data_IF_309092653058
#
_entry.id   IF_309092653058
#
_cell.length_a   1.000
_cell.length_b   1.000
_cell.length_c   1.000
_cell.angle_alpha   90.00
_cell.angle_beta   90.00
_cell.angle_gamma   90.00
#
_symmetry.space_group_name_H-M   'P 1'
#
loop_
_entity.id
_entity.type
_entity.pdbx_description
1 polymer ?
#
# COMPACT_ATOMS: atom_id res chain seq x y z
N UNK A 1 30.78 19.40 18.38
CA UNK A 1 29.34 18.37 18.35
C UNK A 1 29.25 17.33 17.58
N UNK A 2 29.44 16.63 18.10
CA UNK A 2 29.24 15.20 17.57
C UNK A 2 28.13 14.60 16.64
N UNK A 3 28.21 14.17 15.59
CA UNK A 3 27.10 14.29 14.39
C UNK A 3 26.99 12.91 14.54
N UNK A 4 24.72 12.95 14.88
CA UNK A 4 24.37 12.04 15.32
C UNK A 4 24.16 11.22 14.29
N UNK A 5 24.47 9.88 14.61
CA UNK A 5 24.50 9.10 12.98
C UNK A 5 23.73 8.39 13.62
N UNK A 6 22.53 8.05 12.61
CA UNK A 6 21.05 7.41 12.67
C UNK A 6 21.00 6.05 11.50
N UNK A 7 20.67 5.14 11.68
CA UNK A 7 20.29 3.90 11.01
C UNK A 7 19.22 4.58 10.20
N UNK A 8 19.16 4.46 9.45
CA UNK A 8 17.70 5.13 8.42
C UNK A 8 17.68 4.46 7.13
N UNK A 9 16.19 4.96 6.96
CA UNK A 9 15.34 4.04 5.26
C UNK A 9 14.21 4.98 5.01
N UNK A 10 13.70 5.00 3.91
CA UNK A 10 12.86 5.24 3.20
C UNK A 10 12.08 3.87 2.79
N UNK A 11 10.72 4.42 3.36
CA UNK A 11 9.50 3.53 3.02
C UNK A 11 8.52 4.68 2.88
N UNK A 12 7.06 3.40 1.75
CA UNK A 12 5.93 3.86 2.69
C UNK A 12 5.11 3.59 3.35
N UNK A 13 4.21 3.83 4.37
CA UNK A 13 3.31 3.44 5.45
C UNK A 13 2.19 3.05 4.45
N UNK A 14 2.03 1.42 5.06
CA UNK A 14 1.14 0.55 4.47
C UNK A 14 -0.25 0.29 5.29
N UNK A 15 -1.05 0.16 4.77
CA UNK A 15 -2.73 0.32 5.54
C UNK A 15 -3.31 -0.98 4.96
N UNK A 16 -3.74 -2.20 5.88
CA UNK A 16 -4.43 -2.96 5.25
C UNK A 16 -5.01 -3.49 5.96
N UNK A 17 -6.55 -4.38 5.84
CA UNK A 17 -7.03 -4.93 7.07
C UNK A 17 -6.05 -6.49 7.46
N UNK A 18 -5.20 -6.00 8.60
CA UNK A 18 -4.65 -6.97 9.00
C UNK A 18 -5.03 -8.30 9.86
N UNK A 19 -4.56 -9.10 9.61
CA UNK A 19 -5.44 -10.47 10.30
C UNK A 19 -5.21 -10.26 11.96
N UNK A 20 -6.09 -10.25 12.88
CA UNK A 20 -6.15 -9.68 14.26
C UNK A 20 -5.20 -11.00 15.49
N UNK A 21 -5.14 -12.24 14.46
CA UNK A 21 -3.91 -13.16 14.66
C UNK A 21 -3.00 -13.72 13.44
N UNK A 22 -1.80 -13.31 13.93
CA UNK A 22 -0.59 -14.25 12.68
C UNK A 22 -0.39 -14.87 13.40
N UNK A 23 0.74 -16.60 12.98
CA UNK A 23 1.06 -17.53 13.11
C UNK A 23 2.73 -17.15 14.22
N UNK A 24 3.01 -17.84 14.96
CA UNK A 24 3.96 -17.14 16.41
C UNK A 24 4.79 -16.20 15.38
N UNK A 25 5.82 -15.41 15.71
CA UNK A 25 7.25 -14.76 16.06
C UNK A 25 7.48 -13.69 16.25
N UNK A 26 8.61 -13.14 15.66
CA UNK A 26 9.07 -11.37 16.42
C UNK A 26 8.13 -10.34 15.21
N UNK A 27 6.58 -10.53 15.61
CA UNK A 27 5.88 -9.62 15.29
C UNK A 27 6.43 -8.49 14.91
N UNK A 28 5.99 -7.44 14.16
CA UNK A 28 5.83 -5.87 13.46
C UNK A 28 4.31 -5.73 14.22
N UNK A 29 4.20 -4.50 15.05
CA UNK A 29 3.22 -3.70 14.97
C UNK A 29 2.34 -3.81 13.71
N UNK A 30 1.12 -3.40 13.45
CA UNK A 30 0.51 -2.98 12.81
C UNK A 30 0.86 -1.53 12.04
N UNK A 31 0.96 -0.42 13.03
CA UNK A 31 1.92 0.78 12.63
C UNK A 31 3.54 0.38 12.23
N UNK A 32 3.62 -0.29 12.68
CA UNK A 32 5.63 -0.40 12.08
C UNK A 32 5.27 -1.55 10.67
N UNK A 33 4.01 -1.49 10.14
CA UNK A 33 4.50 -2.44 8.61
C UNK A 33 4.55 -1.51 7.78
N UNK A 34 5.39 -1.80 6.67
CA UNK A 34 5.83 -0.45 5.84
C UNK A 34 6.27 -1.18 4.63
N UNK A 35 6.37 -0.44 3.39
CA UNK A 35 7.15 -1.58 2.35
C UNK A 35 8.99 -0.29 1.73
N UNK A 36 9.45 -0.97 1.94
CA UNK A 36 11.14 0.03 2.16
C UNK A 36 10.93 0.17 0.61
N UNK A 37 11.57 1.47 0.70
CA UNK A 37 11.95 2.52 -0.85
C UNK A 37 13.40 2.06 -0.72
N UNK A 38 14.04 2.54 0.17
CA UNK A 38 15.63 2.41 0.23
C UNK A 38 16.38 2.19 1.53
N UNK A 39 16.99 1.33 1.89
CA UNK A 39 17.93 1.39 3.05
C UNK A 39 18.99 2.00 2.75
N UNK A 40 19.28 3.21 3.88
CA UNK A 40 20.78 3.68 3.59
C UNK A 40 21.83 3.29 4.57
N UNK A 41 21.15 2.80 6.30
CA UNK A 41 22.09 2.55 6.98
C UNK A 41 22.25 3.59 7.99
N UNK A 42 23.93 3.30 8.02
CA UNK A 42 24.14 4.71 9.12
C UNK A 42 24.51 6.38 8.68
N UNK A 43 23.62 7.43 8.44
CA UNK A 43 23.56 8.61 7.92
C UNK A 43 24.24 9.78 8.63
N UNK A 44 25.05 10.67 8.50
CA UNK A 44 24.44 11.98 8.95
C UNK A 44 22.77 12.52 9.14
N UNK A 45 22.35 12.47 10.16
CA UNK A 45 20.44 12.99 9.78
C UNK A 45 20.43 14.77 9.86
N UNK A 46 21.53 14.87 10.50
CA UNK A 46 21.14 16.57 9.68
C UNK A 46 21.30 16.98 8.77
N UNK A 47 22.03 16.38 7.61
CA UNK A 47 22.85 16.80 6.36
C UNK A 47 21.49 15.63 5.23
N UNK A 48 21.17 14.97 5.71
CA UNK A 48 19.73 14.38 5.31
C UNK A 48 19.02 14.72 4.79
N UNK A 49 18.60 15.33 6.17
CA UNK A 49 17.20 16.53 6.78
C UNK A 49 17.41 17.66 5.87
N UNK A 50 18.52 18.55 5.59
CA UNK A 50 18.54 19.25 5.08
C UNK A 50 18.38 19.16 3.15
N UNK A 51 18.51 18.22 3.28
CA UNK A 51 18.52 17.81 1.53
C UNK A 51 17.49 17.46 1.23
N UNK A 52 16.09 17.05 2.40
CA UNK A 52 14.80 16.55 1.92
C UNK A 52 13.78 17.71 1.33
N UNK A 53 14.54 19.35 1.58
CA UNK A 53 13.57 20.42 0.57
C UNK A 53 13.87 20.02 -0.79
N UNK A 54 14.49 19.41 -1.38
CA UNK A 54 15.01 19.10 -2.59
C UNK A 54 14.47 17.43 -3.04
N UNK A 55 13.76 16.85 -1.68
CA UNK A 55 12.71 15.47 -2.42
C UNK A 55 12.52 15.54 -3.78
N UNK A 56 12.47 14.19 -4.31
CA UNK A 56 11.82 14.24 -5.86
C UNK A 56 10.75 13.69 -5.23
N UNK A 57 9.43 14.75 -5.44
CA UNK A 57 7.75 13.87 -5.66
C UNK A 57 7.63 13.34 -5.91
N UNK A 58 6.58 11.99 -6.18
CA UNK A 58 6.01 10.79 -6.70
C UNK A 58 5.48 11.71 -7.82
N UNK A 59 5.18 10.89 -8.64
CA UNK A 59 4.73 11.40 -10.00
C UNK A 59 2.96 10.92 -9.75
N UNK A 60 2.43 10.66 -8.38
CA UNK A 60 1.04 10.28 -8.07
C UNK A 60 1.00 11.12 -7.04
N UNK A 61 -0.19 11.88 -6.75
CA UNK A 61 -0.56 12.15 -5.56
C UNK A 61 -1.33 11.34 -4.60
N UNK A 62 -2.45 10.39 -5.10
CA UNK A 62 -2.84 9.68 -3.92
C UNK A 62 -2.15 8.60 -4.27
N UNK A 63 -2.50 8.08 -3.00
CA UNK A 63 -1.97 6.61 -2.59
C UNK A 63 -1.91 5.57 -3.37
N UNK A 64 -1.00 4.55 -4.19
CA UNK A 64 -1.74 3.48 -4.51
C UNK A 64 -2.03 2.66 -3.91
N UNK A 65 -3.01 1.69 -4.71
CA UNK A 65 -3.41 0.41 -4.24
C UNK A 65 -2.88 -0.81 -4.84
N UNK A 66 -2.88 -1.85 -4.04
CA UNK A 66 -2.65 -3.35 -4.56
C UNK A 66 -3.48 -4.27 -3.27
N UNK A 67 -2.54 -5.66 -3.74
CA UNK A 67 -2.66 -6.88 -2.73
C UNK A 67 -1.83 -7.62 -2.59
N UNK A 68 -1.47 -8.28 -1.51
CA UNK A 68 -0.65 -9.22 -0.91
C UNK A 68 -0.53 -10.71 -1.73
N UNK A 69 0.14 -10.94 -2.98
CA UNK A 69 0.09 -12.37 -3.53
C UNK A 69 0.75 -12.74 -2.62
N UNK A 70 1.36 -12.78 -2.20
CA UNK A 70 2.42 -14.34 -2.01
C UNK A 70 2.94 -14.17 -0.16
N UNK A 71 2.48 -14.93 0.62
CA UNK A 71 3.77 -14.95 1.84
C UNK A 71 5.18 -15.71 1.06
N UNK A 72 6.37 -14.60 1.81
CA UNK A 72 7.81 -14.72 1.22
C UNK A 72 8.64 -15.26 2.45
N UNK A 73 9.73 -15.89 2.53
CA UNK A 73 10.74 -15.97 3.03
C UNK A 73 12.15 -15.43 3.42
N UNK A 74 12.60 -14.51 3.59
CA UNK A 74 14.19 -13.54 3.18
C UNK A 74 14.60 -13.66 4.19
N UNK A 75 15.94 -14.38 3.76
CA UNK A 75 16.60 -14.71 2.52
C UNK A 75 16.02 -16.19 2.15
N UNK A 76 15.70 -16.80 0.82
CA UNK A 76 15.10 -17.71 0.66
C UNK A 76 15.81 -18.56 1.40
N UNK A 77 17.01 -19.36 1.93
CA UNK A 77 17.72 -20.14 2.09
C UNK A 77 17.76 -20.22 3.81
N UNK A 78 17.86 -19.03 4.08
CA UNK A 78 17.91 -19.22 5.92
C UNK A 78 17.25 -17.61 5.99
N UNK A 79 16.12 -18.21 5.93
CA UNK A 79 14.97 -17.01 6.07
C UNK A 79 14.96 -16.63 7.97
N UNK A 80 15.05 -15.15 7.77
CA UNK A 80 14.86 -14.97 8.97
C UNK A 80 14.13 -13.96 9.32
N UNK A 81 13.35 -13.69 7.94
CA UNK A 81 12.10 -12.39 8.06
C UNK A 81 11.43 -13.38 7.15
N UNK A 82 9.86 -13.19 7.64
CA UNK A 82 8.38 -13.35 6.73
C UNK A 82 7.86 -12.07 6.33
N UNK A 83 7.43 -12.01 5.03
CA UNK A 83 7.18 -10.69 4.46
C UNK A 83 5.67 -10.97 3.72
N UNK A 84 5.29 -10.52 3.23
CA UNK A 84 3.95 -10.43 2.00
C UNK A 84 4.41 -9.55 1.07
N UNK A 85 4.20 -10.51 -0.10
CA UNK A 85 4.81 -9.76 -1.59
C UNK A 85 3.58 -8.62 -1.89
N UNK A 86 3.80 -7.79 -2.36
CA UNK A 86 2.91 -6.79 -2.92
C UNK A 86 2.88 -7.08 -4.79
N UNK A 87 1.49 -7.28 -4.48
CA UNK A 87 1.09 -6.82 -6.50
C UNK A 87 0.11 -5.82 -6.61
N UNK A 88 0.28 -4.66 -7.49
CA UNK A 88 0.12 -3.52 -7.36
C UNK A 88 -1.31 -3.48 -8.35
N UNK A 89 -2.73 -2.59 -8.09
CA UNK A 89 -3.56 -2.52 -8.90
C UNK A 89 -3.40 -2.13 -9.76
N UNK A 90 -2.67 -0.68 -9.99
CA UNK A 90 -1.85 0.68 -10.86
C UNK A 90 -0.93 -0.09 -11.40
N UNK A 91 -1.30 0.14 -12.36
CA UNK A 91 0.29 -0.42 -13.39
C UNK A 91 1.56 0.29 -12.86
N UNK A 92 2.50 -0.66 -12.10
CA UNK A 92 3.56 -0.84 -11.46
C UNK A 92 5.15 0.15 -12.19
N UNK A 93 4.50 0.62 -13.14
CA UNK A 93 5.65 0.97 -13.79
C UNK A 93 5.57 2.37 -13.76
N UNK A 94 4.68 2.96 -13.10
CA UNK A 94 5.59 4.56 -12.30
C UNK A 94 5.61 4.43 -11.08
N UNK A 95 5.42 3.63 -10.35
CA UNK A 95 6.07 3.33 -9.17
C UNK A 95 7.60 2.89 -9.31
N UNK A 96 7.88 2.26 -10.65
CA UNK A 96 9.36 1.47 -10.78
C UNK A 96 9.91 2.47 -11.06
N UNK A 97 9.61 3.65 -12.40
CA UNK A 97 10.29 4.63 -12.88
C UNK A 97 10.81 5.70 -11.69
N UNK A 98 9.78 5.75 -10.40
CA UNK A 98 9.48 6.91 -9.91
C UNK A 98 10.83 6.44 -8.35
N UNK A 99 10.99 4.95 -8.32
CA UNK A 99 12.29 4.13 -7.36
C UNK A 99 13.63 4.79 -7.87
N UNK A 100 13.33 4.44 -8.93
CA UNK A 100 14.99 4.15 -9.70
C UNK A 100 15.07 6.11 -9.76
N UNK A 101 14.76 6.72 -9.82
CA UNK A 101 14.61 8.54 -10.11
C UNK A 101 15.01 8.86 -8.23
N UNK A 102 14.39 8.13 -7.66
CA UNK A 102 14.52 8.33 -6.21
C UNK A 102 16.04 7.69 -5.54
N UNK A 103 16.30 7.06 -6.04
CA UNK A 103 17.18 6.10 -5.93
C UNK A 103 18.22 6.96 -6.52
N UNK A 104 18.65 7.59 -7.83
CA UNK A 104 19.22 8.35 -8.72
C UNK A 104 19.95 9.70 -7.99
N UNK A 105 18.28 10.69 -7.69
CA UNK A 105 18.39 11.56 -6.52
C UNK A 105 19.43 11.29 -4.80
N UNK A 106 19.32 10.08 -4.42
CA UNK A 106 19.65 9.79 -3.57
C UNK A 106 21.35 9.90 -3.64
N UNK A 107 21.73 9.58 -4.33
CA UNK A 107 22.88 9.24 -5.22
C UNK A 107 23.70 10.51 -5.23
N UNK A 108 22.73 11.73 -6.11
CA UNK A 108 23.25 12.50 -6.03
C UNK A 108 23.59 13.52 -5.06
N UNK A 109 22.79 12.98 -4.07
CA UNK A 109 22.68 13.93 -2.55
C UNK A 109 24.20 13.37 -1.99
N UNK A 110 24.84 12.12 -2.45
CA UNK A 110 25.72 11.32 -1.75
C UNK A 110 25.28 10.22 -0.85
N UNK A 111 24.00 10.05 -0.44
CA UNK A 111 23.93 8.79 -0.52
C UNK A 111 23.38 7.68 -1.47
N UNK A 112 23.91 6.10 -0.43
CA UNK A 112 23.77 5.02 -1.36
C UNK A 112 23.00 4.24 -0.66
N UNK A 113 22.12 3.53 -1.24
CA UNK A 113 20.91 3.05 -0.86
C UNK A 113 21.48 1.46 -1.05
N UNK A 114 21.59 0.48 0.06
CA UNK A 114 21.94 -0.86 0.33
C UNK A 114 21.01 -1.64 -0.51
N UNK A 115 20.99 -1.97 -1.31
CA UNK A 115 20.52 -3.13 -2.37
C UNK A 115 21.04 -4.61 -1.95
N UNK A 116 19.97 -5.21 -1.51
CA UNK A 116 21.05 -6.60 -1.72
C UNK A 116 20.23 -7.50 -2.77
N UNK A 117 19.60 -6.86 -3.63
CA UNK A 117 18.83 -7.38 -4.62
C UNK A 117 18.59 -7.04 -6.04
N UNK A 118 19.03 -7.53 -6.88
CA UNK A 118 19.16 -6.55 -8.27
C UNK A 118 17.74 -6.36 -8.55
N UNK A 119 16.51 -7.44 -8.23
CA UNK A 119 15.18 -7.17 -8.50
C UNK A 119 14.61 -6.69 -7.56
N UNK A 120 13.81 -5.68 -7.60
CA UNK A 120 13.32 -5.10 -6.24
C UNK A 120 12.32 -5.76 -5.87
N UNK A 121 12.11 -5.98 -4.63
CA UNK A 121 11.14 -7.18 -3.77
C UNK A 121 10.45 -6.08 -3.62
N UNK A 122 9.58 -5.96 -4.01
CA UNK A 122 8.29 -4.95 -3.21
C UNK A 122 7.12 -6.37 -2.13
N UNK A 123 7.88 -5.60 -0.88
CA UNK A 123 7.25 -6.56 0.06
C UNK A 123 7.43 -5.66 1.49
N UNK A 124 6.27 -6.51 2.05
CA UNK A 124 5.92 -5.86 3.64
C UNK A 124 6.40 -6.83 4.70
N UNK A 125 7.16 -6.46 5.71
CA UNK A 125 7.81 -7.79 6.73
C UNK A 125 6.18 -7.77 7.84
N UNK A 126 6.60 -8.74 7.94
CA UNK A 126 5.22 -9.12 9.05
C UNK A 126 6.08 -9.79 10.70
N UNK A 127 7.17 -10.75 10.20
CA UNK A 127 7.42 -11.05 11.47
C UNK A 127 8.57 -11.64 11.03
N UNK A 128 10.20 -11.45 12.27
CA UNK A 128 11.21 -12.23 12.18
C UNK A 128 11.03 -13.27 12.87
N UNK A 129 12.87 -14.07 12.89
CA UNK A 129 12.59 -15.21 13.28
C UNK A 129 12.87 -14.77 15.27
N UNK A 130 12.28 -15.92 16.30
CA UNK A 130 11.75 -17.38 15.56
C UNK A 130 10.58 -17.44 14.96
N UNK A 131 10.44 -18.45 13.71
CA UNK A 131 8.81 -18.31 12.85
C UNK A 131 8.52 -20.16 12.10
N UNK A 132 7.76 -20.37 11.79
CA UNK A 132 7.26 -21.81 11.40
C UNK A 132 7.13 -21.60 10.05
N UNK A 133 7.57 -21.61 9.06
CA UNK A 133 7.52 -21.37 7.35
C UNK A 133 6.01 -22.16 7.39
N UNK A 134 5.99 -23.40 7.62
CA UNK A 134 4.47 -24.00 7.29
C UNK A 134 3.20 -23.53 7.60
N UNK A 135 2.69 -22.91 8.99
CA UNK A 135 1.98 -22.05 9.91
C UNK A 135 1.88 -20.78 9.13
N UNK A 136 3.17 -20.18 8.55
CA UNK A 136 2.87 -18.81 8.08
C UNK A 136 2.07 -19.01 6.75
N UNK A 137 2.65 -19.85 5.78
CA UNK A 137 2.26 -20.60 4.68
C UNK A 137 0.83 -20.47 4.02
N UNK A 138 0.30 -21.89 5.75
CA UNK A 138 -1.21 -21.92 5.32
C UNK A 138 -1.94 -20.66 6.02
N UNK A 139 -1.37 -19.59 6.83
CA UNK A 139 -2.12 -18.33 7.47
C UNK A 139 -2.32 -17.42 6.18
N UNK A 140 -1.56 -17.80 5.41
CA UNK A 140 -1.52 -16.28 4.17
C UNK A 140 -2.80 -16.28 3.55
N UNK A 141 -3.76 -15.25 3.16
CA UNK A 141 -4.55 -15.11 2.54
C UNK A 141 -4.59 -13.71 1.75
N UNK A 142 -4.75 -13.62 0.43
CA UNK A 142 -4.67 -12.55 0.05
C UNK A 142 -5.36 -10.92 0.64
N UNK A 143 -4.51 -9.72 0.70
CA UNK A 143 -5.54 -8.86 1.63
C UNK A 143 -5.16 -7.54 0.27
N UNK A 144 -5.82 -6.72 0.81
CA UNK A 144 -5.73 -5.14 -0.19
C UNK A 144 -4.63 -4.95 0.40
N UNK A 145 -4.41 -3.70 0.26
CA UNK A 145 -3.34 -2.72 0.84
C UNK A 145 -3.84 -1.59 -0.05
N UNK A 146 -2.98 0.18 0.74
CA UNK A 146 -2.61 0.99 0.00
C UNK A 146 -1.58 1.67 1.08
N UNK A 147 -1.17 2.63 0.00
CA UNK A 147 0.06 3.36 0.92
C UNK A 147 -0.36 4.50 1.24
N UNK A 148 -0.32 5.39 2.46
CA UNK A 148 -0.95 6.93 2.41
C UNK A 148 0.75 8.09 2.99
N UNK A 149 1.84 7.43 3.23
CA UNK A 149 2.66 8.07 3.51
C UNK A 149 4.05 7.77 2.65
N UNK A 150 5.21 8.90 2.46
CA UNK A 150 6.82 8.40 1.99
C UNK A 150 7.35 8.78 3.41
N UNK A 151 7.92 7.76 4.58
CA UNK A 151 8.86 8.46 5.53
C UNK A 151 10.58 7.93 5.29
N UNK A 152 10.94 8.97 5.87
CA UNK A 152 12.28 8.65 6.73
C UNK A 152 12.63 8.40 7.79
N UNK A 153 12.23 6.51 8.19
CA UNK A 153 12.63 6.18 9.61
C UNK A 153 13.81 6.48 9.96
N UNK A 154 13.99 6.35 11.34
CA UNK A 154 14.72 5.91 11.86
C UNK A 154 14.57 4.39 12.32
N UNK A 155 15.67 3.48 12.37
CA UNK A 155 15.17 2.30 12.82
C UNK A 155 15.75 2.03 14.62
N UNK A 156 15.49 1.83 15.19
CA UNK A 156 15.67 1.96 16.87
C UNK A 156 15.94 0.21 17.17
N UNK A 157 15.92 -0.59 16.39
CA UNK A 157 16.13 -1.65 17.01
C UNK A 157 14.86 -2.70 17.22
N UNK A 158 15.15 -3.63 16.88
CA UNK A 158 13.93 -4.47 17.75
C UNK A 158 12.51 -4.40 16.57
N UNK A 159 12.65 -3.86 15.75
CA UNK A 159 11.39 -3.50 14.75
C UNK A 159 10.44 -2.16 14.92
N UNK A 160 11.33 -1.15 15.67
CA UNK A 160 10.62 -0.02 15.96
C UNK A 160 11.34 1.01 15.10
N UNK A 161 10.22 1.77 14.89
CA UNK A 161 10.82 2.95 13.65
C UNK A 161 9.83 3.88 14.07
N UNK A 162 10.97 5.08 13.63
CA UNK A 162 10.16 6.60 14.25
C UNK A 162 10.49 7.58 12.83
N UNK A 163 9.65 8.11 12.46
CA UNK A 163 9.39 8.96 11.55
C UNK A 163 10.09 10.32 11.97
N UNK A 164 11.41 10.36 11.05
CA UNK A 164 11.70 11.69 10.86
C UNK A 164 11.56 12.56 9.75
N UNK A 165 11.30 11.87 9.15
CA UNK A 165 10.38 13.16 8.09
C UNK A 165 9.39 12.60 7.24
N UNK A 166 8.51 13.08 6.67
CA UNK A 166 6.71 12.72 5.61
C UNK A 166 6.85 13.67 4.88
N UNK A 167 6.09 13.03 3.85
CA UNK A 167 6.19 13.40 2.70
C UNK A 167 4.19 12.76 2.78
N UNK A 168 3.24 13.56 2.62
CA UNK A 168 1.82 12.63 2.40
C UNK A 168 1.32 12.51 1.03
N UNK A 169 0.53 11.20 0.96
CA UNK A 169 0.12 10.87 0.04
C UNK A 169 -1.50 11.48 0.39
N UNK A 170 -2.48 11.21 -0.63
CA UNK A 170 -4.10 11.33 -0.45
C UNK A 170 -4.19 9.82 -0.27
N UNK A 171 -4.82 9.66 0.75
CA UNK A 171 -5.75 8.10 0.77
C UNK A 171 -6.80 8.14 -0.38
N UNK A 172 -6.36 6.88 -1.25
CA UNK A 172 -7.66 6.36 -2.01
C UNK A 172 -9.35 6.21 -2.17
N UNK A 173 -8.79 6.08 -0.36
CA UNK A 173 -10.52 6.07 0.09
C UNK A 173 -10.21 6.45 1.47
N UNK A 174 -12.05 6.57 1.86
CA UNK A 174 -11.92 6.52 3.54
C UNK A 174 -13.22 6.69 3.71
N UNK A 175 -13.76 5.76 4.56
CA UNK A 175 -15.00 6.01 5.07
C UNK A 175 -15.44 6.62 5.70
N UNK A 176 -17.11 7.11 5.71
CA UNK A 176 -17.54 8.08 5.91
C UNK A 176 -18.70 7.56 6.24
N UNK A 177 -19.28 8.51 7.43
CA UNK A 177 -20.71 8.50 7.67
C UNK A 177 -21.85 8.61 6.60
N UNK A 178 -22.34 7.57 6.62
CA UNK A 178 -23.27 7.69 5.69
C UNK A 178 -24.87 7.41 6.44
N UNK A 179 -26.39 7.67 6.95
CA UNK A 179 -27.29 7.25 7.47
C UNK A 179 -27.84 6.77 7.00
N UNK A 180 -27.62 4.99 6.41
CA UNK A 180 -28.02 3.89 5.77
C UNK A 180 -27.56 3.22 5.70
N UNK A 181 -26.19 3.38 5.43
CA UNK A 181 -25.10 2.04 4.60
C UNK A 181 -23.79 2.22 4.77
N UNK A 182 -23.11 1.37 4.25
CA UNK A 182 -21.87 1.34 4.56
C UNK A 182 -21.38 2.48 2.97
N UNK A 183 -20.48 3.69 3.03
CA UNK A 183 -20.25 4.61 2.30
C UNK A 183 -18.79 4.75 2.76
N UNK A 184 -18.28 5.21 0.87
CA UNK A 184 -16.52 5.42 0.61
C UNK A 184 -16.72 6.68 0.35
N UNK A 185 -15.68 7.80 0.64
CA UNK A 185 -15.12 8.51 -0.30
C UNK A 185 -13.84 8.23 -1.21
N UNK A 186 -14.17 7.72 -2.68
CA UNK A 186 -13.54 7.31 -3.11
C UNK A 186 -12.36 8.58 -4.44
N UNK A 187 -10.98 8.55 -4.33
CA UNK A 187 -9.68 9.85 -5.14
C UNK A 187 -9.82 9.19 -6.12
N UNK A 188 -8.87 9.46 -6.96
CA UNK A 188 -8.40 8.92 -8.11
C UNK A 188 -8.11 9.95 -9.16
N UNK A 189 -6.76 9.89 -9.81
CA UNK A 189 -6.03 10.45 -11.16
C UNK A 189 -7.34 10.42 -12.04
N UNK A 190 -8.16 9.53 -12.63
CA UNK A 190 -8.74 9.07 -13.30
C UNK A 190 -9.49 8.11 -13.39
N UNK A 191 -10.22 7.66 -13.97
CA UNK A 191 -11.36 6.66 -13.75
C UNK A 191 -10.85 4.97 -13.61
N UNK A 192 -9.68 5.15 -14.04
CA UNK A 192 -9.22 3.29 -13.75
C UNK A 192 -8.67 3.74 -12.42
N UNK A 193 -8.69 4.64 -11.65
CA UNK A 193 -7.92 4.85 -10.52
C UNK A 193 -9.04 4.98 -9.48
N UNK A 194 -10.11 5.06 -9.74
CA UNK A 194 -11.17 5.72 -8.69
C UNK A 194 -12.00 3.65 -8.88
N UNK A 195 -11.89 3.42 -10.07
CA UNK A 195 -12.68 1.78 -9.89
C UNK A 195 -11.56 1.03 -9.31
N UNK A 196 -9.82 1.25 -9.03
CA UNK A 196 -9.37 0.36 -8.62
C UNK A 196 -9.34 0.46 -7.27
N UNK A 197 -9.36 1.81 -6.59
CA UNK A 197 -9.70 2.08 -5.44
C UNK A 197 -10.89 1.77 -4.88
N UNK A 198 -11.93 2.17 -5.18
CA UNK A 198 -13.49 0.93 -5.01
C UNK A 198 -13.16 -0.20 -4.76
N UNK A 199 -12.68 -0.48 -5.79
CA UNK A 199 -12.54 -2.26 -5.81
C UNK A 199 -11.78 -2.64 -4.16
N UNK A 200 -10.59 -2.06 -3.86
CA UNK A 200 -9.64 -2.21 -2.97
C UNK A 200 -11.15 -1.29 -1.55
N UNK A 201 -12.05 -0.84 -1.36
CA UNK A 201 -12.21 -0.47 -0.42
C UNK A 201 -13.65 -1.66 -0.31
N UNK A 202 -13.82 -1.79 -1.04
CA UNK A 202 -14.59 -3.24 -1.14
C UNK A 202 -13.87 -4.50 -0.61
N UNK A 203 -12.54 -4.75 -0.92
CA UNK A 203 -11.86 -6.00 -0.26
C UNK A 203 -11.31 -5.78 1.04
N UNK A 204 -11.25 -4.09 1.36
CA UNK A 204 -11.14 -4.05 2.78
C UNK A 204 -11.77 -4.69 3.81
N UNK A 205 -13.49 -4.75 3.16
CA UNK A 205 -14.16 -5.09 4.22
C UNK A 205 -14.53 -6.67 3.71
N UNK A 206 -14.14 -7.18 2.53
CA UNK A 206 -14.57 -8.32 1.90
C UNK A 206 -12.94 -8.81 0.98
N UNK A 207 -12.14 -9.12 1.30
CA UNK A 207 -10.89 -9.53 0.47
C UNK A 207 -11.19 -11.20 -0.39
N UNK A 208 -12.09 -11.19 -0.77
CA UNK A 208 -12.20 -12.55 -1.63
C UNK A 208 -12.76 -11.52 -2.99
N UNK A 209 -12.89 -10.67 -3.15
CA UNK A 209 -13.01 -9.58 -4.16
C UNK A 209 -11.79 -9.47 -4.69
N UNK A 210 -10.85 -9.68 -4.54
CA UNK A 210 -9.40 -9.28 -5.18
C UNK A 210 -8.99 -10.59 -5.91
N UNK A 211 -9.89 -11.98 -6.49
CA UNK A 211 -9.91 -12.95 -7.28
C UNK A 211 -10.93 -12.27 -7.99
N UNK A 212 -11.27 -11.43 -8.11
CA UNK A 212 -12.62 -11.28 -9.47
C UNK A 212 -12.43 -9.47 -10.10
N UNK A 213 -11.05 -9.38 -9.96
CA UNK A 213 -10.89 -7.94 -10.82
C UNK A 213 -10.80 -8.09 -11.95
N UNK A 214 -11.61 -7.47 -12.77
CA UNK A 214 -11.66 -6.91 -14.51
C UNK A 214 -10.81 -6.17 -15.07
N UNK A 215 -10.16 -6.20 -15.89
CA UNK A 215 -9.06 -5.28 -16.42
C UNK A 215 -10.25 -4.53 -17.48
N UNK A 216 -11.12 -3.25 -17.29
CA UNK A 216 -11.83 -2.86 -18.13
C UNK A 216 -11.15 -1.12 -18.34
N UNK A 217 -11.20 -0.49 -19.22
CA UNK A 217 -11.65 0.76 -19.75
C UNK A 217 -12.80 1.30 -19.62
N UNK A 218 -12.47 2.55 -18.51
CA UNK A 218 -13.85 3.09 -18.13
C UNK A 218 -13.97 4.67 -18.76
N UNK A 219 -15.19 5.05 -19.45
CA UNK A 219 -15.58 5.93 -20.35
C UNK A 219 -16.25 6.87 -18.94
N UNK A 220 -16.82 6.61 -18.25
CA UNK A 220 -17.22 7.24 -17.44
C UNK A 220 -17.87 6.58 -15.95
N UNK A 221 -18.38 7.45 -15.29
CA UNK A 221 -18.77 6.55 -13.81
C UNK A 221 -20.06 5.14 -13.84
N UNK A 222 -20.75 6.10 -14.50
CA UNK A 222 -21.68 4.83 -14.39
C UNK A 222 -20.96 2.93 -15.63
N UNK A 223 -20.26 3.46 -16.02
CA UNK A 223 -19.37 2.19 -16.55
C UNK A 223 -18.51 1.93 -15.41
N UNK A 224 -17.62 2.29 -14.58
CA UNK A 224 -17.45 1.88 -12.95
C UNK A 224 -17.95 1.40 -12.33
N UNK A 225 -19.34 2.10 -12.05
CA UNK A 225 -20.50 1.60 -10.91
C UNK A 225 -20.82 0.17 -11.36
N UNK A 226 -21.04 0.04 -13.00
CA UNK A 226 -21.52 -1.48 -13.76
C UNK A 226 -20.12 -2.12 -13.37
N UNK A 227 -19.36 -1.95 -13.72
CA UNK A 227 -18.01 -2.50 -13.74
C UNK A 227 -17.85 -3.60 -12.21
N UNK A 228 -18.05 -2.55 -10.75
CA UNK A 228 -18.32 -2.88 -9.36
C UNK A 228 -18.96 -4.01 -9.69
N UNK A 229 -20.40 -3.43 -9.31
CA UNK A 229 -21.54 -4.53 -9.39
C UNK A 229 -21.33 -5.68 -10.33
N UNK A 230 -20.72 -5.80 -10.92
CA UNK A 230 -20.46 -7.35 -11.69
C UNK A 230 -19.52 -7.79 -11.09
N UNK A 231 -18.70 -7.71 -10.33
CA UNK A 231 -17.93 -7.81 -9.21
C UNK A 231 -18.46 -8.55 -8.21
N UNK A 232 -19.16 -7.54 -7.44
CA UNK A 232 -20.58 -8.14 -6.41
C UNK A 232 -20.92 -9.14 -7.06
N UNK A 233 -21.42 -9.34 -7.85
CA UNK A 233 -22.84 -10.39 -8.64
C UNK A 233 -22.01 -11.51 -9.00
N UNK A 234 -20.83 -11.67 -9.50
CA UNK A 234 -19.79 -12.75 -9.78
C UNK A 234 -18.97 -13.17 -8.03
N UNK A 235 -18.88 -12.77 -7.40
CA UNK A 235 -18.48 -12.98 -6.18
C UNK A 235 -19.76 -13.48 -5.21
N UNK A 236 -20.72 -12.91 -5.51
CA UNK A 236 -21.70 -13.62 -4.86
C UNK A 236 -22.64 -15.01 -5.13
N UNK A 237 -22.36 -14.78 -6.62
CA UNK A 237 -22.92 -16.21 -7.58
C UNK A 237 -22.00 -17.15 -6.91
N UNK A 238 -19.95 -17.34 -6.85
CA UNK A 238 -19.26 -18.12 -6.27
C UNK A 238 -19.11 -18.44 -5.13
N UNK A 239 -19.36 -17.27 -4.50
CA UNK A 239 -19.25 -17.68 -2.67
C UNK A 239 -19.61 -17.04 -1.94
N UNK A 240 -20.65 -16.70 -1.85
CA UNK A 240 -21.86 -15.44 -1.58
C UNK A 240 -21.25 -13.98 -1.34
N UNK A 241 -22.07 -12.92 -1.22
CA UNK A 241 -21.18 -11.90 -1.00
C UNK A 241 -22.08 -10.99 0.47
N UNK A 242 -21.17 -10.15 1.06
CA UNK A 242 -22.45 -9.12 1.83
C UNK A 242 -22.64 -8.43 1.62
N UNK A 243 -22.35 -8.20 0.37
CA UNK A 243 -23.01 -6.58 -0.52
C UNK A 243 -23.73 -6.92 -1.95
N UNK A 244 -24.92 -6.22 -1.53
CA UNK A 244 -26.32 -6.11 -2.79
C UNK A 244 -25.75 -5.61 -4.45
N UNK A 245 -25.45 -4.32 -3.71
CA UNK A 245 -25.32 -3.63 -4.60
C UNK A 245 -24.00 -2.19 -4.87
N UNK A 246 -23.57 -1.72 -5.46
CA UNK A 246 -22.94 -0.34 -5.42
C UNK A 246 -24.28 0.79 -5.99
N UNK A 247 -24.73 1.53 -5.51
CA UNK A 247 -25.54 2.60 -5.45
C UNK A 247 -25.64 3.55 -6.83
N UNK A 248 -25.99 3.88 -7.82
CA UNK A 248 -25.97 4.27 -9.09
C UNK A 248 -25.89 6.36 -8.23
N UNK A 249 -25.83 6.41 -7.14
CA UNK A 249 -25.70 8.33 -6.51
C UNK A 249 -24.34 8.41 -6.52
N UNK A 250 -24.02 9.77 -6.29
CA UNK A 250 -22.94 10.68 -6.22
C UNK A 250 -23.10 11.49 -7.53
N UNK A 251 -22.64 12.14 -7.89
CA UNK A 251 -21.54 12.69 -8.97
C UNK A 251 -19.81 12.51 -8.73
N UNK A 252 -19.68 12.60 -9.65
CA UNK A 252 -17.96 12.75 -9.95
C UNK A 252 -17.53 14.26 -9.61
N UNK A 253 -16.98 14.30 -8.62
CA UNK A 253 -16.67 15.78 -8.45
C UNK A 253 -14.83 15.56 -8.80
N UNK A 254 -14.31 16.96 -9.46
CA UNK A 254 -12.93 17.14 -9.69
C UNK A 254 -12.49 18.60 -8.78
N UNK A 255 -11.68 17.88 -7.97
CA UNK A 255 -10.93 19.56 -7.04
C UNK A 255 -9.43 19.03 -7.86
N UNK A 256 -9.21 20.33 -8.38
CA UNK A 256 -7.68 20.29 -9.18
C UNK A 256 -7.29 19.19 -10.38
N UNK A 257 -6.96 18.51 -10.01
CA UNK A 257 -6.64 16.60 -10.77
C UNK A 257 -6.95 15.61 -10.04
N UNK A 258 -7.31 15.70 -9.07
CA UNK A 258 -8.17 14.41 -8.48
C UNK A 258 -9.64 14.33 -8.53
N UNK A 259 -10.15 13.64 -9.05
CA UNK A 259 -11.49 12.83 -9.11
C UNK A 259 -11.69 12.29 -7.83
N UNK A 260 -13.12 12.89 -7.17
CA UNK A 260 -13.85 12.44 -5.84
C UNK A 260 -15.12 11.63 -6.28
N UNK A 261 -15.21 10.81 -5.48
CA UNK A 261 -16.71 9.98 -5.57
C UNK A 261 -17.44 9.21 -4.29
N UNK A 262 -18.45 9.92 -3.81
CA UNK A 262 -18.91 9.42 -2.87
C UNK A 262 -19.52 7.91 -3.09
N UNK A 263 -19.13 6.76 -2.97
CA UNK A 263 -19.61 5.20 -3.06
C UNK A 263 -20.69 4.84 -2.28
N UNK A 264 -21.64 4.67 -2.20
CA UNK A 264 -22.94 3.99 -1.58
C UNK A 264 -22.79 2.64 -2.10
N UNK A 265 -22.48 1.59 -0.88
CA UNK A 265 -22.52 -0.02 -1.30
C UNK A 265 -23.77 0.06 0.34
N UNK A 266 -24.66 -0.93 -0.62
CA UNK A 266 -25.69 -1.49 -0.27
C UNK A 266 -25.51 -2.80 0.34
N UNK A 267 -26.03 -3.05 1.63
CA UNK A 267 -25.42 -4.39 2.37
C UNK A 267 -26.82 -5.13 2.65
#
# INVERSE_FOLDING_TARGET
MHKSKKRAFFAFDTHAPWPETLPSGRLLKAEDRHMTLAFLGEVDESQLLHKLKEFPPPPFQVGLAGFFSACVFLPPLHPNVVAWNIQWLDEDKQLIHYRAHFLEWLKSIGFHAKETNPDWLCHVTLSRKPFEKEQWLHSFTPLPFFISNIHLYESLGHSAYTPLWTYPLISPFEEIEHTADIAYLIKGENLGQIYLHALAALAFRFPAFLAYKKPKNFENLDDVIIGLNDVISETDAHIGCPFKAISFHGQLEQDDSILKWEMIVDV
#
